data_IF_146022153689
#
_entry.id   IF_146022153689
#
_cell.length_a   1.000
_cell.length_b   1.000
_cell.length_c   1.000
_cell.angle_alpha   90.00
_cell.angle_beta   90.00
_cell.angle_gamma   90.00
#
_symmetry.space_group_name_H-M   'P 1'
#
loop_
_entity.id
_entity.type
_entity.pdbx_description
1 polymer ?
#
# COMPACT_ATOMS: atom_id res chain seq x y z
N UNK A 1 -39.20 31.64 -18.48
CA UNK A 1 -38.09 32.14 -17.89
C UNK A 1 -38.37 31.92 -16.55
N UNK A 2 -37.53 30.76 -15.58
CA UNK A 2 -37.52 30.70 -14.03
C UNK A 2 -36.53 29.39 -14.03
N UNK A 3 -34.35 29.30 -14.03
CA UNK A 3 -33.99 28.77 -14.14
C UNK A 3 -33.89 28.32 -11.97
N UNK A 4 -33.85 27.15 -11.75
CA UNK A 4 -33.85 26.76 -10.23
C UNK A 4 -32.66 25.56 -10.44
N UNK A 5 -31.57 26.25 -10.06
CA UNK A 5 -30.18 26.08 -9.93
C UNK A 5 -29.96 24.60 -8.42
N UNK A 6 -30.43 23.31 -8.68
CA UNK A 6 -29.57 22.83 -7.58
C UNK A 6 -28.40 22.86 -7.49
N UNK A 7 -27.78 23.93 -6.40
CA UNK A 7 -26.62 23.49 -6.11
C UNK A 7 -26.20 22.70 -5.20
N UNK A 8 -25.33 21.66 -5.81
CA UNK A 8 -25.48 20.54 -5.01
C UNK A 8 -24.48 20.66 -4.27
N UNK A 9 -24.05 20.79 -3.03
CA UNK A 9 -22.99 21.10 -1.96
C UNK A 9 -21.82 20.30 -2.30
N UNK A 10 -20.88 21.56 -3.21
CA UNK A 10 -19.81 21.20 -3.33
C UNK A 10 -19.10 21.26 -1.90
N UNK A 11 -18.81 19.80 -1.02
CA UNK A 11 -18.12 19.34 0.17
C UNK A 11 -16.96 20.16 0.21
N UNK A 12 -16.62 21.72 -0.02
CA UNK A 12 -15.24 21.64 -0.32
C UNK A 12 -14.86 21.08 1.45
N UNK A 13 -14.34 19.72 1.16
CA UNK A 13 -13.40 19.35 1.89
C UNK A 13 -12.00 19.88 2.36
N UNK A 14 -12.54 20.38 3.67
CA UNK A 14 -11.06 21.42 3.84
C UNK A 14 -9.70 21.18 4.17
N UNK A 15 -8.92 21.45 3.89
CA UNK A 15 -7.38 21.07 3.64
C UNK A 15 -6.85 20.37 4.42
N UNK A 16 -7.64 20.57 6.68
CA UNK A 16 -7.30 19.71 7.05
C UNK A 16 -7.11 18.23 7.23
N UNK A 17 -8.82 17.93 6.54
CA UNK A 17 -9.32 16.89 6.66
C UNK A 17 -8.13 15.78 5.90
N UNK A 18 -8.02 16.42 4.19
CA UNK A 18 -7.00 15.93 3.47
C UNK A 18 -5.28 15.58 3.79
N UNK A 19 -4.73 16.33 4.79
CA UNK A 19 -3.78 16.07 5.66
C UNK A 19 -3.93 15.10 6.47
N UNK A 20 -4.90 14.89 7.67
CA UNK A 20 -4.95 14.00 8.69
C UNK A 20 -5.25 12.47 8.04
N UNK A 21 -5.97 12.54 6.58
CA UNK A 21 -6.00 11.23 5.34
C UNK A 21 -4.49 10.78 5.34
N UNK A 22 -3.72 12.00 4.99
CA UNK A 22 -2.20 11.39 4.50
C UNK A 22 -1.25 11.20 5.71
N UNK A 23 -1.80 11.46 6.71
CA UNK A 23 -0.74 11.18 7.87
C UNK A 23 -1.22 9.60 7.87
N UNK A 24 -2.29 9.03 7.85
CA UNK A 24 -3.18 8.12 8.32
C UNK A 24 -2.56 6.56 7.33
N UNK A 25 -2.40 7.41 5.95
CA UNK A 25 -2.30 6.68 4.61
C UNK A 25 -0.67 6.24 4.89
N UNK A 26 0.13 7.25 5.22
CA UNK A 26 1.68 6.90 5.49
C UNK A 26 2.23 6.20 7.13
N UNK A 27 0.75 6.10 7.99
CA UNK A 27 1.54 5.22 9.31
C UNK A 27 0.98 3.71 8.84
N UNK A 28 -0.60 3.70 7.82
CA UNK A 28 -0.63 2.34 7.58
C UNK A 28 0.26 1.80 6.60
N UNK A 29 1.03 2.71 5.46
CA UNK A 29 2.02 2.48 4.67
C UNK A 29 3.24 1.56 5.27
N UNK A 30 3.49 2.34 6.34
CA UNK A 30 5.10 1.76 7.24
C UNK A 30 4.38 0.45 7.85
N UNK A 31 3.21 0.23 8.34
CA UNK A 31 2.96 -1.22 8.82
C UNK A 31 2.51 -2.21 7.57
N UNK A 32 2.15 -2.02 6.63
CA UNK A 32 2.05 -2.81 5.87
C UNK A 32 3.28 -3.26 5.06
N UNK A 33 4.39 -2.29 4.88
CA UNK A 33 6.14 -2.39 4.54
C UNK A 33 6.49 -3.08 5.73
N UNK A 34 6.40 -2.89 6.98
CA UNK A 34 7.16 -4.18 8.13
C UNK A 34 6.34 -5.44 8.27
N UNK A 35 5.24 -5.24 8.29
CA UNK A 35 4.83 -6.82 8.19
C UNK A 35 5.37 -7.74 6.36
N UNK A 36 5.05 -6.64 5.22
CA UNK A 36 5.47 -7.77 3.91
C UNK A 36 7.20 -8.14 4.38
N UNK A 37 8.03 -7.16 5.09
CA UNK A 37 9.12 -7.31 5.48
C UNK A 37 9.58 -8.35 6.17
N UNK A 38 9.09 -8.64 7.52
CA UNK A 38 8.88 -9.82 8.47
C UNK A 38 8.46 -11.00 7.62
N UNK A 39 7.25 -11.06 6.83
CA UNK A 39 7.00 -12.09 5.72
C UNK A 39 8.03 -12.77 4.93
N UNK A 40 8.85 -12.01 4.25
CA UNK A 40 10.14 -12.29 3.81
C UNK A 40 11.26 -12.88 4.34
N UNK A 41 11.20 -11.92 5.36
CA UNK A 41 12.71 -12.66 6.38
C UNK A 41 12.07 -14.25 6.61
N UNK A 42 10.64 -14.69 7.08
CA UNK A 42 10.05 -15.78 7.33
C UNK A 42 10.72 -16.43 5.86
N UNK A 43 10.13 -16.36 4.73
CA UNK A 43 10.16 -17.20 3.51
C UNK A 43 11.48 -17.23 3.51
N UNK A 44 12.60 -16.22 3.82
CA UNK A 44 13.90 -16.96 3.68
C UNK A 44 14.41 -17.66 4.17
N UNK A 45 13.48 -18.34 5.12
CA UNK A 45 14.32 -19.81 6.08
C UNK A 45 13.60 -21.11 5.41
N UNK A 46 13.06 -20.62 4.16
CA UNK A 46 12.16 -21.90 3.39
C UNK A 46 12.88 -22.30 2.19
N UNK A 47 12.23 -23.43 1.85
CA UNK A 47 13.06 -23.74 0.54
C UNK A 47 12.18 -23.40 -0.36
N UNK A 48 12.08 -22.46 -1.31
CA UNK A 48 10.96 -21.62 -2.33
C UNK A 48 10.98 -22.50 -3.29
N UNK A 49 9.99 -22.28 -3.91
CA UNK A 49 9.63 -22.79 -5.52
C UNK A 49 10.26 -21.84 -6.49
N UNK A 50 10.65 -21.85 -7.69
CA UNK A 50 11.20 -21.10 -8.33
C UNK A 50 10.08 -19.71 -8.43
N UNK A 51 8.62 -20.47 -8.82
CA UNK A 51 7.57 -19.47 -8.53
C UNK A 51 7.18 -18.86 -7.78
N UNK A 52 7.74 -18.96 -6.18
CA UNK A 52 7.95 -18.00 -5.13
C UNK A 52 9.07 -17.22 -5.24
N UNK A 53 10.15 -17.48 -5.66
CA UNK A 53 11.35 -16.71 -5.71
C UNK A 53 11.00 -15.26 -6.84
N UNK A 54 10.25 -15.50 -7.91
CA UNK A 54 9.48 -14.67 -8.86
C UNK A 54 8.82 -13.86 -7.68
N UNK A 55 7.59 -14.17 -7.34
CA UNK A 55 6.84 -13.65 -6.31
C UNK A 55 7.82 -12.64 -5.36
N UNK A 56 8.98 -13.42 -4.43
CA UNK A 56 9.27 -12.31 -3.69
C UNK A 56 10.15 -11.59 -5.13
N UNK A 57 11.09 -11.30 -5.91
CA UNK A 57 11.37 -9.65 -6.34
C UNK A 57 10.48 -9.33 -6.45
N UNK A 58 8.99 -9.53 -7.09
CA UNK A 58 7.60 -8.73 -7.00
C UNK A 58 7.48 -8.26 -6.31
N UNK A 59 7.41 -8.56 -4.51
CA UNK A 59 7.31 -7.92 -3.38
C UNK A 59 8.29 -7.04 -2.86
N UNK A 60 10.20 -7.45 -3.41
CA UNK A 60 10.82 -6.53 -3.11
C UNK A 60 10.86 -5.24 -4.03
N UNK A 61 10.20 -5.21 -5.35
CA UNK A 61 9.91 -4.44 -5.71
C UNK A 61 9.00 -3.24 -5.31
N UNK A 62 7.56 -3.93 -5.23
CA UNK A 62 6.61 -2.81 -4.21
C UNK A 62 7.24 -2.13 -3.53
N UNK A 63 7.83 -2.68 -2.42
CA UNK A 63 8.41 -2.59 -0.90
C UNK A 63 9.29 -1.61 -1.49
N UNK A 64 10.12 -1.62 -2.59
CA UNK A 64 11.29 -0.10 -2.99
C UNK A 64 10.53 1.33 -3.69
N UNK A 65 9.24 0.58 -3.86
CA UNK A 65 8.27 1.41 -5.35
C UNK A 65 7.34 2.50 -3.95
N UNK A 66 7.34 1.94 -3.11
CA UNK A 66 6.24 2.48 -2.02
C UNK A 66 7.10 3.57 -1.05
N UNK A 67 8.45 2.82 -0.94
CA UNK A 67 9.61 3.79 0.04
C UNK A 67 9.62 5.31 -0.99
N UNK A 68 10.18 4.60 -2.39
CA UNK A 68 10.24 5.97 -2.92
C UNK A 68 8.86 6.83 -2.81
N UNK A 69 7.62 6.38 -3.60
CA UNK A 69 6.32 6.70 -3.21
C UNK A 69 6.42 8.20 -1.63
N UNK A 70 6.60 7.33 -0.54
CA UNK A 70 6.36 8.27 0.66
C UNK A 70 7.84 9.35 0.50
N UNK A 71 8.68 9.15 -0.04
CA UNK A 71 9.61 10.40 -0.12
C UNK A 71 9.30 11.48 -1.37
N UNK A 72 8.72 10.77 -2.30
CA UNK A 72 7.95 12.15 -3.24
C UNK A 72 6.83 12.68 -2.85
N UNK A 73 6.18 12.30 -1.51
CA UNK A 73 4.96 13.21 -1.10
C UNK A 73 3.19 12.35 -1.86
N UNK A 74 3.93 11.09 -2.46
CA UNK A 74 2.75 10.39 -2.89
C UNK A 74 1.85 9.29 -2.42
N UNK A 75 1.49 9.81 -1.37
CA UNK A 75 0.69 8.87 -0.10
C UNK A 75 -0.03 7.89 -0.48
N UNK A 76 -0.85 8.21 -1.29
CA UNK A 76 -1.98 7.10 -2.04
C UNK A 76 -1.12 6.37 -2.74
N UNK A 77 -0.49 6.49 -3.23
CA UNK A 77 0.40 5.64 -4.27
C UNK A 77 1.38 4.37 -3.50
N UNK A 78 2.20 5.09 -2.02
CA UNK A 78 2.88 4.39 -1.64
C UNK A 78 1.59 3.13 -0.39
N UNK A 79 0.19 3.70 -0.19
CA UNK A 79 -0.47 2.92 0.34
C UNK A 79 -0.23 1.41 -0.92
N UNK A 80 -0.92 2.00 -2.24
CA UNK A 80 -1.75 0.98 -3.01
C UNK A 80 -0.49 0.04 -2.96
N UNK A 81 1.16 0.33 -2.95
CA UNK A 81 2.27 -0.50 -3.38
C UNK A 81 2.77 -1.17 -2.33
N UNK A 82 2.33 -0.84 -1.06
CA UNK A 82 3.17 -1.21 0.23
C UNK A 82 1.76 -2.44 0.38
N UNK A 83 0.22 -1.91 0.45
CA UNK A 83 -0.73 -2.82 0.38
C UNK A 83 -0.32 -4.26 -0.60
N UNK A 84 -0.44 -4.30 -1.78
CA UNK A 84 0.53 -5.05 -3.02
C UNK A 84 1.25 -6.09 -2.33
N UNK A 85 2.61 -5.67 -1.32
CA UNK A 85 3.34 -6.34 -0.94
C UNK A 85 3.28 -6.78 0.07
N UNK A 86 2.21 -6.40 1.01
CA UNK A 86 1.66 -7.23 2.60
C UNK A 86 0.97 -8.31 1.77
N UNK A 87 -0.02 -8.09 0.67
CA UNK A 87 -0.95 -8.83 0.62
C UNK A 87 -0.11 -10.22 -0.29
N UNK A 88 1.01 -10.60 -1.35
CA UNK A 88 1.73 -11.30 -1.75
C UNK A 88 2.33 -11.93 -0.98
N UNK A 89 3.22 -11.24 0.06
CA UNK A 89 3.79 -11.91 0.99
C UNK A 89 2.70 -12.75 2.05
N UNK A 90 1.95 -12.37 2.63
CA UNK A 90 0.99 -13.03 3.22
C UNK A 90 0.27 -14.06 2.64
N UNK A 91 0.12 -14.13 1.10
CA UNK A 91 -0.33 -15.27 0.50
C UNK A 91 0.71 -16.28 0.17
N UNK A 92 2.15 -16.13 0.05
CA UNK A 92 3.37 -16.79 0.02
C UNK A 92 3.75 -17.13 1.39
N UNK A 93 3.40 -16.79 2.54
CA UNK A 93 3.82 -17.41 3.98
C UNK A 93 3.03 -18.47 4.49
N UNK A 94 1.51 -19.06 3.42
CA UNK A 94 0.37 -19.59 3.46
C UNK A 94 0.53 -20.63 2.82
N UNK A 95 0.66 -21.86 3.70
CA UNK A 95 0.98 -23.31 2.49
C UNK A 95 -0.05 -23.32 1.83
N UNK A 96 0.10 -23.33 0.49
CA UNK A 96 -0.96 -23.31 -0.55
C UNK A 96 -1.41 -25.12 -0.27
N UNK A 97 -2.31 -25.53 0.11
CA UNK A 97 -3.17 -26.83 0.62
C UNK A 97 -3.57 -27.81 -0.50
#
# INVERSE_FOLDING_TARGET
MRNGGTSEPIVAIAPAETQQQAIQELSTTNQLLASADANLKELSRRQLSTDDEGTVKQIQVYMQQARAAVKNGEAQRAYILANKADMLSNDLVRPRR
#
